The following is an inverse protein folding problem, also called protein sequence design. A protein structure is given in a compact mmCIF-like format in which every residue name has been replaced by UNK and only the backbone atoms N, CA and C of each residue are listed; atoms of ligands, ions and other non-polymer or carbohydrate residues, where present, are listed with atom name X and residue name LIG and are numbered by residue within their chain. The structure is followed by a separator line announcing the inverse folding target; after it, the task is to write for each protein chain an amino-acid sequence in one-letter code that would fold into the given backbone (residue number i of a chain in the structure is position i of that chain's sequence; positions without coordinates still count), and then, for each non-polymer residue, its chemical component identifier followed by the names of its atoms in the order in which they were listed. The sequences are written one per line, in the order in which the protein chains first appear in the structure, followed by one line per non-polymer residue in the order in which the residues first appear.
data_IF_251974585949
#
_entry.id   IF_251974585949
#
_cell.length_a   1.000
_cell.length_b   1.000
_cell.length_c   1.000
_cell.angle_alpha   90.00
_cell.angle_beta   90.00
_cell.angle_gamma   90.00
#
_symmetry.space_group_name_H-M   'P 1'
#
loop_
_entity.id
_entity.type
_entity.pdbx_description
1 polymer ?
#
# COMPACT_ATOMS: atom_id res chain seq x y z
N UNK A 1 40.45 12.36 -5.98
CA UNK A 1 39.15 12.40 -5.75
C UNK A 1 39.51 11.20 -4.85
N UNK A 2 39.24 11.53 -3.54
CA UNK A 2 39.07 10.53 -2.34
C UNK A 2 38.79 9.13 -2.78
N UNK A 3 38.99 8.01 -2.59
CA UNK A 3 38.55 6.86 -2.35
C UNK A 3 37.22 6.55 -1.64
N UNK A 4 35.94 5.96 -2.15
CA UNK A 4 34.87 6.07 -1.64
C UNK A 4 35.37 4.94 -0.11
N UNK A 5 34.61 5.70 1.10
CA UNK A 5 34.56 5.03 2.31
C UNK A 5 33.86 3.90 2.29
N UNK A 6 34.32 2.56 3.35
CA UNK A 6 33.45 1.02 2.71
C UNK A 6 32.24 1.04 3.10
N UNK A 7 31.66 2.03 4.17
CA UNK A 7 30.12 2.56 4.68
C UNK A 7 29.36 3.67 3.40
N UNK A 8 30.11 3.90 2.33
CA UNK A 8 29.19 4.93 1.53
C UNK A 8 29.03 3.81 0.45
N UNK A 9 30.10 2.89 0.37
CA UNK A 9 29.54 1.41 -0.66
C UNK A 9 28.18 0.92 -0.13
N UNK A 10 28.22 0.58 0.98
CA UNK A 10 27.29 -0.34 1.51
C UNK A 10 25.95 0.50 1.76
N UNK A 11 26.04 1.99 1.80
CA UNK A 11 24.95 2.93 1.60
C UNK A 11 24.52 2.73 0.10
N UNK A 12 25.53 2.97 -0.85
CA UNK A 12 25.00 2.79 -1.79
C UNK A 12 24.75 1.26 -2.81
N UNK A 13 25.21 0.67 -2.18
CA UNK A 13 24.65 -1.39 -2.61
C UNK A 13 23.04 -1.15 -1.94
N UNK A 14 22.72 -0.56 -0.77
CA UNK A 14 21.43 -0.55 -0.12
C UNK A 14 20.60 0.13 -1.35
N UNK A 15 20.90 1.26 -1.45
CA UNK A 15 20.40 2.42 -2.20
C UNK A 15 19.89 1.23 -3.55
N UNK A 16 20.88 1.20 -4.20
CA UNK A 16 20.39 0.15 -5.20
C UNK A 16 19.70 -1.24 -4.89
N UNK A 17 19.92 -2.00 -4.02
CA UNK A 17 19.26 -3.27 -3.73
C UNK A 17 17.32 -2.30 -3.48
N UNK A 18 17.27 -1.35 -2.79
CA UNK A 18 15.77 -0.94 -2.66
C UNK A 18 15.35 -0.45 -4.06
N UNK A 19 16.06 0.11 -4.95
CA UNK A 19 15.58 0.98 -6.43
C UNK A 19 15.86 -0.33 -7.75
N UNK A 20 16.34 -1.81 -7.48
CA UNK A 20 17.01 -2.19 -8.60
C UNK A 20 16.08 -3.99 -7.98
N UNK A 21 16.05 -4.49 -6.81
CA UNK A 21 15.94 -5.50 -6.89
C UNK A 21 14.83 -6.33 -6.94
N UNK A 22 13.50 -5.96 -7.26
CA UNK A 22 12.40 -5.93 -7.51
C UNK A 22 11.80 -5.94 -9.20
N UNK A 23 13.46 -5.14 -10.11
CA UNK A 23 12.94 -5.44 -11.10
C UNK A 23 14.06 -6.41 -12.12
N UNK A 24 14.95 -6.49 -10.95
CA UNK A 24 16.03 -8.02 -11.18
C UNK A 24 15.42 -9.23 -11.18
N UNK A 25 14.56 -9.49 -10.10
CA UNK A 25 13.75 -10.22 -10.06
C UNK A 25 12.71 -10.59 -10.61
N UNK A 26 12.34 -9.46 -11.03
CA UNK A 26 11.08 -9.72 -12.02
C UNK A 26 11.69 -10.40 -13.55
N UNK A 27 12.64 -9.69 -14.00
CA UNK A 27 13.39 -10.15 -15.29
C UNK A 27 13.78 -11.66 -14.92
N UNK A 28 14.04 -12.09 -14.08
CA UNK A 28 15.32 -13.67 -13.23
C UNK A 28 13.53 -14.53 -13.49
N UNK A 29 12.74 -14.17 -13.06
CA UNK A 29 11.38 -14.84 -12.75
C UNK A 29 10.86 -15.79 -14.10
N UNK A 30 11.14 -14.34 -15.10
CA UNK A 30 10.43 -14.43 -16.77
C UNK A 30 11.90 -15.83 -17.21
N UNK A 31 13.33 -15.41 -17.03
CA UNK A 31 14.00 -15.87 -17.47
C UNK A 31 14.72 -17.31 -17.45
N UNK A 32 13.88 -17.26 -15.79
CA UNK A 32 14.55 -18.62 -15.27
C UNK A 32 13.39 -19.81 -15.53
N UNK A 33 12.23 -19.02 -15.66
CA UNK A 33 10.91 -20.11 -15.36
C UNK A 33 9.92 -20.12 -13.63
N UNK A 34 10.67 -19.67 -12.60
CA UNK A 34 10.25 -19.93 -11.46
C UNK A 34 10.75 -19.01 -10.47
N UNK A 35 10.01 -18.70 -9.71
CA UNK A 35 10.50 -17.75 -8.56
C UNK A 35 11.76 -18.10 -7.51
N UNK A 36 11.71 -19.32 -7.19
CA UNK A 36 12.98 -19.92 -6.04
C UNK A 36 14.19 -19.59 -6.88
N UNK A 37 14.39 -20.04 -8.08
CA UNK A 37 15.77 -20.04 -8.77
C UNK A 37 16.00 -18.55 -8.99
N UNK A 38 14.98 -17.69 -9.40
CA UNK A 38 15.26 -16.72 -9.33
C UNK A 38 16.03 -15.64 -8.21
N UNK A 39 15.28 -16.16 -7.29
CA UNK A 39 15.87 -14.84 -5.99
C UNK A 39 16.82 -15.45 -5.63
N UNK A 40 17.75 -16.83 -5.62
CA UNK A 40 18.79 -17.90 -5.22
C UNK A 40 19.52 -16.26 -6.18
N UNK A 41 19.35 -16.60 -7.38
CA UNK A 41 20.50 -15.92 -8.37
C UNK A 41 20.49 -14.88 -8.49
N UNK A 42 19.40 -14.10 -7.72
CA UNK A 42 19.35 -12.65 -7.74
C UNK A 42 20.28 -12.20 -6.08
N UNK A 43 20.10 -13.30 -4.84
CA UNK A 43 20.97 -13.08 -4.10
C UNK A 43 22.72 -13.19 -4.12
N UNK A 44 22.58 -13.96 -4.88
CA UNK A 44 24.20 -15.12 -5.34
C UNK A 44 24.38 -13.55 -6.05
N UNK A 45 23.76 -12.52 -7.13
CA UNK A 45 24.44 -12.03 -8.17
C UNK A 45 24.60 -10.11 -6.85
N UNK A 46 23.66 -9.94 -5.64
CA UNK A 46 23.94 -9.20 -5.12
C UNK A 46 24.68 -9.24 -4.06
N UNK A 47 25.16 -10.75 -3.65
CA UNK A 47 26.64 -10.61 -3.17
C UNK A 47 27.77 -10.77 -3.90
N UNK A 48 27.88 -11.21 -5.21
CA UNK A 48 28.98 -10.38 -5.99
C UNK A 48 29.48 -9.49 -5.92
N UNK A 49 28.09 -8.95 -5.95
CA UNK A 49 28.04 -6.86 -6.06
C UNK A 49 29.06 -6.56 -4.62
N UNK A 50 28.72 -6.67 -3.68
CA UNK A 50 28.85 -6.82 -2.65
C UNK A 50 30.48 -7.02 -2.34
N UNK A 51 30.86 -7.86 -3.29
CA UNK A 51 32.45 -8.45 -3.40
C UNK A 51 33.18 -7.51 -4.06
N UNK A 52 32.58 -7.22 -5.15
CA UNK A 52 33.04 -6.55 -6.57
C UNK A 52 33.10 -5.08 -6.54
N UNK A 53 32.16 -4.72 -6.43
CA UNK A 53 31.85 -3.41 -6.56
C UNK A 53 32.75 -1.85 -5.64
N UNK A 54 33.05 -2.87 -4.33
CA UNK A 54 34.08 -2.06 -3.83
C UNK A 54 36.06 -1.81 -4.10
N UNK A 55 35.77 -2.92 -4.85
CA UNK A 55 37.27 -3.17 -5.50
C UNK A 55 37.16 -2.56 -7.24
N UNK A 56 36.48 -2.76 -7.84
CA UNK A 56 36.13 -2.53 -9.58
C UNK A 56 35.33 -1.14 -9.60
N UNK A 57 34.56 -0.34 -8.75
CA UNK A 57 34.08 0.25 -8.75
C UNK A 57 32.37 0.23 -9.30
N UNK A 58 31.83 1.04 -9.00
CA UNK A 58 30.08 0.71 -9.15
C UNK A 58 30.01 0.91 -10.77
N UNK A 59 29.41 -0.27 -11.33
CA UNK A 59 29.19 0.19 -12.84
C UNK A 59 28.27 0.53 -13.29
N UNK A 60 28.40 0.73 -14.44
CA UNK A 60 27.53 2.36 -14.98
C UNK A 60 25.74 1.86 -14.97
N UNK A 61 25.90 0.80 -15.56
CA UNK A 61 24.35 -0.16 -15.25
C UNK A 61 24.17 -1.00 -13.82
N UNK A 62 24.11 -0.76 -12.89
CA UNK A 62 24.05 -2.08 -11.61
C UNK A 62 23.19 -2.96 -12.35
N UNK A 63 22.05 -2.51 -12.77
CA UNK A 63 20.89 -3.35 -13.33
C UNK A 63 20.86 -4.43 -13.80
N UNK A 64 21.88 -4.21 -15.16
CA UNK A 64 21.61 -5.04 -16.93
C UNK A 64 23.22 -6.24 -15.73
N UNK A 65 24.00 -5.51 -14.70
CA UNK A 65 25.46 -5.81 -14.06
C UNK A 65 24.81 -7.82 -13.39
N UNK A 66 23.49 -6.83 -12.45
CA UNK A 66 22.78 -8.00 -11.71
C UNK A 66 22.13 -9.10 -12.53
N UNK A 67 21.56 -9.10 -13.65
CA UNK A 67 20.85 -9.84 -14.21
C UNK A 67 21.55 -10.46 -14.55
N UNK A 68 22.82 -10.22 -15.46
CA UNK A 68 23.82 -11.10 -16.24
C UNK A 68 24.52 -11.73 -14.64
N UNK A 69 25.20 -10.82 -14.44
CA UNK A 69 25.94 -12.44 -12.96
C UNK A 69 25.16 -13.44 -12.42
N UNK A 70 23.62 -12.82 -12.05
CA UNK A 70 22.19 -13.59 -11.54
C UNK A 70 22.04 -14.77 -12.75
N UNK A 71 22.28 -14.76 -14.31
CA UNK A 71 21.97 -15.66 -14.75
C UNK A 71 23.16 -16.79 -15.27
N UNK A 72 24.21 -16.19 -14.96
CA UNK A 72 25.30 -17.00 -14.94
C UNK A 72 25.28 -18.11 -13.93
N UNK A 73 25.25 -17.19 -12.56
CA UNK A 73 25.13 -17.90 -11.58
C UNK A 73 24.09 -19.08 -11.45
N UNK A 74 22.66 -19.05 -12.07
CA UNK A 74 21.94 -19.68 -12.24
C UNK A 74 22.24 -20.97 -13.33
N UNK A 75 22.91 -20.61 -13.76
CA UNK A 75 23.35 -21.72 -14.82
C UNK A 75 24.69 -22.54 -14.40
N UNK A 76 25.14 -22.28 -13.53
CA UNK A 76 26.13 -22.93 -12.36
C UNK A 76 25.43 -23.44 -11.41
N UNK A 77 24.64 -22.78 -11.21
CA UNK A 77 24.14 -23.85 -10.04
C UNK A 77 23.11 -24.89 -10.93
N UNK A 78 22.40 -25.12 -11.64
CA UNK A 78 21.54 -25.49 -12.49
C UNK A 78 22.51 -27.18 -13.13
N UNK A 79 23.87 -26.26 -13.55
CA UNK A 79 24.95 -27.46 -13.87
C UNK A 79 25.58 -28.54 -12.39
N UNK A 80 25.60 -27.71 -11.37
CA UNK A 80 25.98 -28.35 -10.18
C UNK A 80 25.31 -29.68 -9.94
N UNK A 81 23.64 -28.78 -9.97
CA UNK A 81 22.40 -29.88 -9.26
C UNK A 81 22.05 -31.12 -10.32
N UNK A 82 22.42 -30.78 -12.25
CA UNK A 82 22.44 -31.41 -12.57
C UNK A 82 23.36 -32.96 -12.95
N UNK A 83 24.26 -32.72 -12.52
CA UNK A 83 25.35 -33.68 -12.11
C UNK A 83 24.71 -34.82 -10.86
N UNK A 84 24.10 -34.59 -10.16
CA UNK A 84 23.13 -35.31 -9.12
C UNK A 84 21.63 -35.33 -9.47
N UNK A 85 21.19 -34.67 -10.28
CA UNK A 85 19.78 -35.29 -11.13
C UNK A 85 19.62 -34.57 -12.30
N UNK A 86 19.18 -35.66 -13.36
CA UNK A 86 19.23 -35.46 -14.39
C UNK A 86 18.32 -34.81 -15.18
N UNK A 87 16.84 -34.48 -14.33
CA UNK A 87 15.72 -34.04 -14.52
C UNK A 87 16.33 -32.58 -14.89
N UNK A 88 17.23 -31.78 -14.66
CA UNK A 88 17.47 -30.47 -14.38
C UNK A 88 18.45 -30.13 -15.69
N UNK A 89 19.07 -31.33 -16.42
CA UNK A 89 20.31 -31.06 -18.19
C UNK A 89 19.48 -30.29 -19.23
N UNK A 90 17.56 -30.16 -19.42
CA UNK A 90 17.23 -29.87 -20.43
C UNK A 90 16.75 -28.31 -19.94
N UNK A 91 16.76 -27.84 -18.52
CA UNK A 91 16.24 -26.64 -18.19
C UNK A 91 18.08 -25.96 -18.29
N UNK A 92 19.31 -26.12 -17.89
CA UNK A 92 20.25 -26.04 -18.33
C UNK A 92 20.65 -25.62 -19.59
N UNK A 93 19.90 -26.79 -20.88
CA UNK A 93 20.40 -26.73 -22.14
C UNK A 93 19.62 -25.30 -22.69
N UNK A 94 18.55 -25.62 -22.34
CA UNK A 94 17.67 -24.09 -22.55
C UNK A 94 17.77 -22.62 -22.49
N UNK A 95 18.14 -22.55 -21.29
CA UNK A 95 19.10 -21.50 -21.16
C UNK A 95 20.63 -21.40 -21.57
N UNK A 96 21.14 -22.20 -21.58
CA UNK A 96 22.26 -21.74 -22.61
C UNK A 96 22.01 -21.42 -24.11
N UNK A 97 20.89 -22.11 -24.80
CA UNK A 97 20.42 -21.81 -25.95
C UNK A 97 19.68 -20.48 -25.87
N UNK A 98 18.93 -19.68 -25.14
CA UNK A 98 18.66 -18.52 -24.99
C UNK A 98 19.93 -17.25 -25.22
N UNK A 99 20.64 -17.84 -25.53
CA UNK A 99 21.56 -16.88 -25.47
C UNK A 99 21.69 -15.50 -26.14
N UNK A 100 20.46 -15.35 -26.66
CA UNK A 100 20.30 -14.09 -27.99
C UNK A 100 19.23 -12.72 -27.49
N UNK A 101 18.77 -12.62 -26.34
CA UNK A 101 18.58 -11.62 -25.91
C UNK A 101 17.69 -11.52 -24.27
N UNK A 102 18.90 -11.18 -23.62
CA UNK A 102 18.70 -10.19 -22.56
C UNK A 102 17.81 -9.18 -22.94
N UNK A 103 16.59 -8.69 -21.67
CA UNK A 103 15.67 -7.59 -22.14
C UNK A 103 16.69 -6.17 -23.07
N UNK A 104 17.00 -6.07 -23.60
CA UNK A 104 17.78 -5.18 -24.79
C UNK A 104 17.31 -3.29 -24.40
N UNK A 105 16.11 -3.47 -23.94
CA UNK A 105 15.68 -1.93 -23.43
C UNK A 105 14.71 -1.91 -22.45
N UNK A 106 14.96 -0.98 -21.90
CA UNK A 106 14.25 -0.35 -20.65
C UNK A 106 12.62 -0.60 -20.89
N UNK A 107 12.39 -1.06 -21.83
CA UNK A 107 11.08 -1.42 -22.49
C UNK A 107 10.19 -2.48 -22.33
N UNK A 108 10.92 -3.85 -21.77
CA UNK A 108 10.57 -4.66 -21.67
C UNK A 108 10.31 -4.82 -19.96
N UNK A 109 11.00 -4.26 -18.63
CA UNK A 109 11.00 -4.23 -17.47
C UNK A 109 9.93 -3.62 -17.08
N UNK A 110 9.22 -2.84 -17.62
CA UNK A 110 7.91 -2.19 -17.28
C UNK A 110 6.86 -3.65 -17.11
N UNK A 111 6.70 -4.16 -18.30
CA UNK A 111 5.53 -5.55 -18.69
C UNK A 111 6.32 -6.28 -17.48
N UNK A 112 7.47 -6.52 -17.36
CA UNK A 112 7.90 -7.96 -16.13
C UNK A 112 7.38 -7.63 -14.51
N UNK A 113 7.71 -6.16 -14.41
CA UNK A 113 6.81 -5.99 -12.75
C UNK A 113 5.88 -5.71 -12.52
N UNK A 114 4.82 -5.24 -14.06
CA UNK A 114 3.30 -5.55 -13.89
C UNK A 114 3.14 -7.27 -13.45
N UNK A 115 3.64 -7.82 -14.16
CA UNK A 115 3.43 -9.52 -14.19
C UNK A 115 3.88 -10.21 -13.03
N UNK A 116 4.70 -9.54 -12.36
CA UNK A 116 5.58 -9.99 -10.77
C UNK A 116 4.27 -9.08 -9.85
N UNK A 117 3.70 -8.07 -9.94
CA UNK A 117 2.77 -7.53 -9.24
C UNK A 117 1.45 -8.58 -9.43
N UNK A 118 0.63 -8.57 -10.18
CA UNK A 118 -0.33 -9.81 -10.73
C UNK A 118 0.06 -10.95 -9.53
N UNK A 119 0.84 -11.67 -10.40
CA UNK A 119 1.58 -13.38 -9.30
C UNK A 119 1.61 -12.78 -8.23
N UNK A 120 1.96 -11.73 -7.83
CA UNK A 120 2.16 -11.78 -5.72
C UNK A 120 0.66 -11.75 -5.17
N UNK A 121 -0.12 -10.62 -5.97
CA UNK A 121 -1.36 -10.34 -5.50
C UNK A 121 -2.76 -11.46 -5.98
N UNK A 122 -2.01 -12.88 -6.37
CA UNK A 122 -2.87 -13.40 -7.17
C UNK A 122 -4.21 -13.95 -6.26
N UNK A 123 -5.32 -13.74 -6.33
CA UNK A 123 -6.70 -14.41 -5.35
C UNK A 123 -6.22 -15.61 -4.30
N UNK A 124 -5.70 -16.84 -5.44
CA UNK A 124 -5.76 -18.03 -4.98
C UNK A 124 -4.24 -17.88 -3.64
N UNK A 125 -4.28 -16.67 -3.65
CA UNK A 125 -2.75 -16.62 -1.95
C UNK A 125 -3.94 -15.85 -1.37
N UNK A 126 -4.09 -16.49 -0.08
CA UNK A 126 -4.59 -15.87 1.24
C UNK A 126 -4.19 -14.34 1.61
N UNK A 127 -5.07 -13.26 1.52
CA UNK A 127 -4.50 -12.20 1.67
C UNK A 127 -3.78 -11.09 2.48
N UNK A 128 -3.45 -11.56 3.61
CA UNK A 128 -2.12 -11.50 4.50
C UNK A 128 -0.97 -12.15 3.89
N UNK A 129 -0.87 -12.69 3.05
CA UNK A 129 0.60 -13.50 2.38
C UNK A 129 0.68 -12.61 1.12
N UNK A 130 -0.56 -12.30 0.18
CA UNK A 130 -0.61 -11.47 -0.54
C UNK A 130 0.85 -10.01 -0.14
N UNK A 131 0.14 -9.11 0.78
CA UNK A 131 1.12 -8.36 1.55
C UNK A 131 2.67 -8.37 1.70
N UNK A 132 2.58 -9.21 2.44
CA UNK A 132 3.60 -9.67 2.82
C UNK A 132 4.66 -10.53 1.76
N UNK A 133 4.11 -11.28 0.77
CA UNK A 133 4.97 -11.26 -0.58
C UNK A 133 5.35 -10.32 -1.32
N UNK A 134 4.13 -9.22 -1.36
CA UNK A 134 4.68 -7.97 -2.15
C UNK A 134 5.33 -7.01 -1.44
N UNK A 135 5.68 -6.97 -0.45
CA UNK A 135 6.41 -5.88 0.23
C UNK A 135 8.01 -6.83 0.42
N UNK A 136 8.25 -8.28 0.48
CA UNK A 136 9.39 -8.73 -0.07
C UNK A 136 10.29 -8.89 -0.79
N UNK A 137 9.12 -8.46 -1.96
CA UNK A 137 9.75 -9.02 -3.38
C UNK A 137 10.01 -8.03 -4.53
N UNK A 138 8.48 -7.10 -4.03
CA UNK A 138 8.61 -5.72 -4.92
C UNK A 138 8.95 -4.26 -4.23
N UNK A 139 9.54 -4.35 -2.63
CA UNK A 139 9.43 -3.29 -1.98
C UNK A 139 10.81 -3.58 -1.75
N UNK A 140 11.59 -4.87 -1.09
CA UNK A 140 12.48 -4.72 -0.87
C UNK A 140 13.02 -5.16 0.57
N UNK A 141 11.67 -5.14 1.16
CA UNK A 141 11.85 -5.17 2.99
C UNK A 141 12.18 -6.33 3.51
N UNK A 142 13.08 -6.28 4.44
CA UNK A 142 13.18 -7.25 5.17
C UNK A 142 12.71 -8.27 6.05
N UNK A 143 12.39 -9.78 6.15
CA UNK A 143 11.27 -10.34 6.60
C UNK A 143 11.09 -9.45 8.02
N UNK A 144 12.44 -8.87 9.00
CA UNK A 144 11.93 -8.34 10.30
C UNK A 144 11.11 -7.58 10.20
N UNK A 145 11.16 -5.91 9.05
CA UNK A 145 11.26 -5.08 9.02
C UNK A 145 9.51 -5.56 8.72
N UNK A 146 9.13 -6.24 8.09
CA UNK A 146 7.75 -6.45 7.57
C UNK A 146 7.24 -7.24 8.84
N UNK A 147 8.08 -7.82 9.76
CA UNK A 147 7.47 -8.43 11.26
C UNK A 147 6.69 -6.97 12.21
N UNK A 148 7.59 -6.29 11.94
CA UNK A 148 8.01 -5.30 12.80
C UNK A 148 6.23 -4.20 12.08
N UNK A 149 6.23 -4.17 11.37
CA UNK A 149 5.38 -3.20 10.69
C UNK A 149 3.39 -4.20 11.06
N UNK A 150 3.66 -5.23 10.87
CA UNK A 150 2.38 -6.35 11.11
C UNK A 150 2.26 -6.51 12.64
N UNK A 151 2.89 -5.97 13.07
CA UNK A 151 3.27 -6.33 14.84
C UNK A 151 3.31 -8.12 15.06
N UNK A 152 4.04 -8.93 14.47
CA UNK A 152 4.03 -10.31 14.79
C UNK A 152 5.12 -10.24 14.41
N UNK A 153 5.85 -11.81 14.70
CA UNK A 153 6.94 -12.57 14.53
C UNK A 153 8.39 -12.71 13.40
N UNK A 154 9.06 -12.50 12.92
CA UNK A 154 9.41 -12.76 11.66
C UNK A 154 9.67 -14.50 11.48
N UNK A 155 9.64 -15.00 12.74
CA UNK A 155 9.37 -16.61 11.70
C UNK A 155 7.90 -16.69 11.56
N UNK A 156 7.09 -16.00 11.91
CA UNK A 156 5.66 -16.02 11.29
C UNK A 156 5.42 -15.71 9.89
N UNK A 157 6.24 -14.11 9.75
CA UNK A 157 6.30 -13.66 8.24
C UNK A 157 7.09 -14.67 6.99
N UNK A 158 7.89 -14.97 7.75
CA UNK A 158 8.98 -16.21 6.81
C UNK A 158 8.11 -17.30 6.81
N UNK A 159 7.30 -18.03 7.40
CA UNK A 159 6.63 -19.14 6.67
C UNK A 159 5.19 -18.61 6.09
N UNK A 160 4.58 -17.35 6.12
CA UNK A 160 3.71 -16.76 5.38
C UNK A 160 4.30 -16.53 3.70
N UNK A 161 5.53 -16.35 3.80
CA UNK A 161 6.08 -15.70 2.32
C UNK A 161 6.26 -17.14 1.85
N UNK A 162 7.35 -18.37 2.54
CA UNK A 162 6.87 -19.74 2.34
C UNK A 162 5.95 -20.20 1.26
N UNK A 163 4.89 -20.18 2.50
CA UNK A 163 3.66 -20.93 1.88
C UNK A 163 3.11 -20.13 0.74
N UNK A 164 3.17 -18.65 0.76
CA UNK A 164 2.57 -18.58 -0.82
C UNK A 164 3.11 -18.39 -1.85
N UNK A 165 4.89 -18.71 -1.70
CA UNK A 165 5.19 -19.23 -2.48
C UNK A 165 4.99 -20.47 -3.40
N UNK A 166 5.12 -21.48 -2.18
CA UNK A 166 4.75 -23.34 -2.64
C UNK A 166 3.33 -22.62 -3.08
N UNK A 167 2.17 -21.83 -3.05
CA UNK A 167 0.85 -21.97 -3.23
C UNK A 167 0.94 -21.62 -4.72
N UNK A 168 1.80 -20.81 -5.29
CA UNK A 168 2.45 -20.08 -6.62
C UNK A 168 2.41 -21.48 -7.54
N UNK A 169 3.60 -21.86 -6.69
CA UNK A 169 4.20 -23.50 -7.76
C UNK A 169 2.65 -24.59 -7.83
N UNK A 170 2.04 -25.02 -6.77
CA UNK A 170 1.12 -25.35 -6.31
C UNK A 170 0.04 -25.54 -7.23
N UNK A 171 -0.14 -24.48 -7.29
CA UNK A 171 -1.50 -23.76 -8.35
C UNK A 171 -0.96 -23.40 -9.52
N UNK A 172 0.30 -23.65 -9.94
CA UNK A 172 1.11 -23.21 -11.23
C UNK A 172 0.52 -21.84 -11.73
N UNK A 173 0.23 -20.97 -11.15
CA UNK A 173 -0.12 -19.53 -11.29
C UNK A 173 0.72 -18.82 -12.51
N UNK A 174 0.03 -18.99 -13.44
CA UNK A 174 0.83 -18.03 -14.60
C UNK A 174 1.73 -16.71 -13.99
N UNK A 175 3.00 -16.74 -14.50
CA UNK A 175 3.77 -15.47 -15.27
C UNK A 175 3.45 -14.45 -16.17
N UNK A 176 1.95 -13.97 -16.18
CA UNK A 176 1.60 -13.02 -17.35
C UNK A 176 0.72 -12.06 -16.36
N UNK A 177 0.86 -11.02 -17.34
CA UNK A 177 -0.38 -10.07 -17.00
C UNK A 177 -1.38 -10.20 -17.50
N UNK A 178 -2.98 -10.16 -16.46
CA UNK A 178 -3.94 -11.19 -16.76
C UNK A 178 -4.82 -9.86 -18.01
N UNK A 179 -5.88 -10.43 -19.14
CA UNK A 179 -6.20 -9.88 -19.97
C UNK A 179 -8.11 -10.09 -20.42
N UNK A 180 -7.85 -9.18 -21.27
CA UNK A 180 -9.52 -9.26 -21.20
C UNK A 180 -10.39 -9.20 -19.80
N UNK A 181 -11.56 -10.12 -19.44
CA UNK A 181 -12.18 -10.17 -18.40
C UNK A 181 -11.61 -10.56 -16.99
N UNK A 182 -10.31 -11.40 -17.14
CA UNK A 182 -9.98 -11.30 -15.68
C UNK A 182 -8.86 -10.27 -15.27
N UNK A 183 -8.84 -9.05 -15.64
CA UNK A 183 -8.02 -7.82 -15.83
C UNK A 183 -8.94 -6.65 -14.23
N UNK A 184 -9.98 -6.92 -14.32
CA UNK A 184 -10.67 -6.05 -13.35
C UNK A 184 -11.05 -7.05 -11.97
N UNK A 185 -11.06 -7.96 -12.09
CA UNK A 185 -11.24 -8.54 -10.49
C UNK A 185 -9.37 -8.95 -10.62
N UNK A 186 -8.70 -9.28 -11.00
CA UNK A 186 -7.20 -9.19 -10.84
C UNK A 186 -6.61 -7.93 -10.16
N UNK A 187 -7.14 -6.54 -11.13
CA UNK A 187 -6.51 -5.41 -10.05
C UNK A 187 -6.85 -5.13 -9.12
N UNK A 188 -8.43 -5.32 -8.64
CA UNK A 188 -9.27 -4.89 -7.57
C UNK A 188 -8.48 -5.71 -6.56
N UNK A 189 -7.88 -7.21 -6.52
CA UNK A 189 -7.02 -7.65 -5.73
C UNK A 189 -5.50 -6.61 -5.47
N UNK A 190 -4.85 -6.65 -6.45
CA UNK A 190 -3.27 -6.02 -6.54
C UNK A 190 -4.00 -4.56 -5.42
N UNK A 191 -5.17 -3.42 -5.98
CA UNK A 191 -5.19 -2.10 -5.26
C UNK A 191 -5.72 -2.17 -3.90
N UNK A 192 -6.26 -3.36 -3.37
CA UNK A 192 -6.31 -3.66 -2.29
C UNK A 192 -5.22 -4.18 -1.72
N UNK A 193 -4.17 -4.85 -2.06
CA UNK A 193 -2.92 -5.02 -1.50
C UNK A 193 -1.93 -3.53 -1.43
N UNK A 194 -2.08 -2.97 -2.14
CA UNK A 194 -1.48 -1.52 -1.96
C UNK A 194 -2.43 -0.56 -1.39
N UNK A 195 -3.83 -0.38 -1.32
CA UNK A 195 -4.41 0.44 -0.30
C UNK A 195 -3.94 -0.26 1.22
N UNK A 196 -4.22 -1.32 1.42
CA UNK A 196 -3.95 -1.94 2.75
C UNK A 196 -2.53 -1.46 3.16
N UNK A 197 -1.39 -1.71 2.39
CA UNK A 197 -0.12 -1.30 3.02
C UNK A 197 -0.08 0.31 3.03
N UNK A 198 -0.86 1.10 2.45
CA UNK A 198 -0.70 2.29 2.34
C UNK A 198 -1.66 2.81 3.76
N UNK A 199 -2.53 2.15 4.42
CA UNK A 199 -3.46 2.51 5.75
C UNK A 199 -2.67 1.83 6.72
N UNK A 200 -1.48 1.19 6.59
CA UNK A 200 -1.04 0.62 7.69
C UNK A 200 0.21 1.13 8.35
N UNK A 201 1.01 1.98 7.17
CA UNK A 201 1.45 2.86 7.11
C UNK A 201 0.86 4.35 7.45
N UNK A 202 -0.09 4.85 7.15
CA UNK A 202 -0.79 5.84 7.87
C UNK A 202 -1.72 5.83 8.97
N UNK A 203 -1.91 5.18 9.62
CA UNK A 203 -2.64 4.66 10.75
C UNK A 203 -1.66 5.33 12.11
N UNK A 204 -0.69 5.51 11.54
CA UNK A 204 0.78 5.57 12.52
C UNK A 204 0.75 6.83 13.04
N UNK A 205 0.06 7.63 12.84
CA UNK A 205 0.08 9.23 13.35
C UNK A 205 1.11 9.82 14.05
N UNK A 206 1.13 8.66 15.21
CA UNK A 206 1.47 9.06 16.67
C UNK A 206 2.70 7.64 17.03
N UNK A 207 3.96 7.89 17.02
CA UNK A 207 4.94 7.06 17.08
C UNK A 207 6.24 7.24 16.79
N UNK A 208 7.49 6.70 17.37
CA UNK A 208 8.69 6.90 17.05
C UNK A 208 9.01 6.10 15.59
N UNK A 209 8.09 5.24 15.27
CA UNK A 209 8.21 4.33 14.18
C UNK A 209 8.90 5.21 12.80
N UNK A 210 9.82 5.24 12.85
CA UNK A 210 10.34 5.36 11.12
C UNK A 210 10.19 4.99 9.79
N UNK A 211 9.83 3.14 10.22
CA UNK A 211 9.43 2.42 9.66
C UNK A 211 8.31 2.72 8.88
N UNK A 212 6.81 2.87 9.84
CA UNK A 212 5.80 3.31 9.20
C UNK A 212 5.10 4.52 7.84
N UNK A 213 5.96 5.49 8.12
CA UNK A 213 5.98 6.19 7.22
C UNK A 213 6.73 5.99 5.99
N UNK A 214 7.76 5.03 5.74
CA UNK A 214 8.45 4.11 5.17
C UNK A 214 7.34 3.44 4.26
N UNK A 215 6.42 2.57 4.84
CA UNK A 215 5.40 1.75 4.12
C UNK A 215 4.66 2.83 3.55
N UNK A 216 4.41 3.46 3.74
CA UNK A 216 3.54 5.02 2.76
C UNK A 216 3.66 5.34 1.72
N UNK A 217 5.10 5.87 1.81
CA UNK A 217 5.94 6.07 0.83
C UNK A 217 5.78 5.07 -0.12
N UNK A 218 6.12 3.99 0.47
CA UNK A 218 6.26 2.36 -0.43
C UNK A 218 5.36 2.17 -1.16
N UNK A 219 3.81 2.38 -0.57
CA UNK A 219 2.43 1.94 -1.22
C UNK A 219 2.08 3.23 -2.28
N UNK A 220 2.29 4.66 -1.89
CA UNK A 220 2.48 5.42 -3.16
C UNK A 220 3.16 5.41 -4.48
N UNK A 221 5.04 4.78 -4.43
CA UNK A 221 5.55 4.22 -5.17
C UNK A 221 5.08 3.37 -5.77
N UNK A 222 4.45 2.33 -5.21
CA UNK A 222 3.65 1.19 -6.31
C UNK A 222 2.84 1.92 -6.95
N UNK A 223 1.79 2.31 -6.40
CA UNK A 223 0.96 3.31 -6.99
C UNK A 223 1.11 4.00 -8.10
N UNK A 224 2.32 5.05 -8.13
CA UNK A 224 2.41 5.32 -9.62
C UNK A 224 3.68 4.13 -10.40
N UNK A 225 3.79 3.58 -9.90
CA UNK A 225 4.50 2.29 -10.86
C UNK A 225 3.41 1.82 -11.35
N UNK A 226 2.16 1.72 -10.68
CA UNK A 226 0.80 1.03 -11.81
C UNK A 226 0.41 1.67 -12.36
N UNK A 227 0.36 2.94 -11.95
CA UNK A 227 -0.12 4.36 -12.98
C UNK A 227 0.39 4.47 -14.51
N UNK A 228 1.85 4.11 -14.08
CA UNK A 228 2.64 4.23 -15.24
C UNK A 228 2.35 2.86 -16.43
N UNK A 229 2.55 2.33 -15.65
CA UNK A 229 2.30 0.36 -15.93
C UNK A 229 0.87 0.23 -17.35
N UNK A 230 0.23 0.66 -15.95
CA UNK A 230 -1.64 0.23 -16.78
C UNK A 230 -2.04 1.53 -16.31
N UNK A 231 -2.58 2.13 -16.76
CA UNK A 231 -3.30 3.89 -16.15
C UNK A 231 -4.70 3.52 -16.69
N UNK A 232 -5.60 2.21 -15.60
CA UNK A 232 -6.77 2.10 -15.49
C UNK A 232 -7.27 3.55 -14.70
N UNK A 233 -8.32 3.89 -14.58
CA UNK A 233 -9.16 4.99 -13.72
C UNK A 233 -9.01 4.54 -12.58
N UNK A 234 -9.36 3.31 -11.70
CA UNK A 234 -8.81 2.89 -10.10
C UNK A 234 -7.89 2.62 -9.95
N UNK A 235 -6.50 2.79 -10.64
CA UNK A 235 -5.41 2.76 -10.53
C UNK A 235 -5.01 4.26 -10.33
N UNK A 236 -5.48 5.31 -11.44
CA UNK A 236 -5.45 6.87 -10.86
C UNK A 236 -6.24 6.95 -9.31
N UNK A 237 -7.45 6.21 -9.58
CA UNK A 237 -8.14 6.64 -8.30
C UNK A 237 -7.62 6.69 -6.74
N UNK A 238 -6.96 5.58 -7.00
CA UNK A 238 -6.26 4.71 -5.67
C UNK A 238 -4.65 5.20 -5.32
N UNK A 239 -3.87 5.89 -6.45
CA UNK A 239 -2.95 6.89 -6.32
C UNK A 239 -3.38 7.77 -5.51
N UNK A 240 -4.13 8.20 -5.97
CA UNK A 240 -4.62 10.18 -5.78
C UNK A 240 -5.80 10.10 -4.67
N UNK A 241 -6.48 8.90 -3.86
CA UNK A 241 -6.69 9.11 -2.41
C UNK A 241 -5.24 8.92 -1.87
N UNK A 242 -4.65 7.97 -1.73
CA UNK A 242 -3.01 8.05 -0.86
C UNK A 242 -2.36 9.37 -0.85
N UNK A 243 -2.47 9.96 -2.36
CA UNK A 243 -1.49 11.29 -2.23
C UNK A 243 -2.35 11.78 -1.73
N UNK A 244 -3.79 12.93 -1.65
CA UNK A 244 -5.00 13.24 -1.08
C UNK A 244 -4.91 13.57 0.70
N UNK A 245 -4.56 11.88 0.71
CA UNK A 245 -4.78 11.10 2.81
C UNK A 245 -3.12 12.01 2.75
N UNK A 246 -2.32 11.14 1.82
CA UNK A 246 -0.72 12.02 2.49
C UNK A 246 -0.38 13.33 2.44
N UNK A 247 -0.99 14.10 1.79
CA UNK A 247 -0.63 15.75 1.86
C UNK A 247 -1.06 16.29 3.15
N UNK A 248 -1.92 15.89 3.78
CA UNK A 248 -2.16 16.50 5.26
C UNK A 248 -1.58 15.62 6.44
N UNK A 249 -0.53 14.75 6.25
CA UNK A 249 0.17 13.76 7.03
C UNK A 249 0.47 14.40 8.53
N UNK A 250 1.39 16.11 8.22
CA UNK A 250 2.33 17.01 8.96
C UNK A 250 1.30 17.55 9.70
N UNK A 251 -0.14 17.94 9.66
CA UNK A 251 -1.07 18.16 10.17
C UNK A 251 -1.97 17.59 10.90
N UNK A 252 -1.78 16.20 11.28
CA UNK A 252 -2.67 15.25 12.27
C UNK A 252 -2.31 15.01 12.77
N UNK A 253 -1.33 15.27 13.78
CA UNK A 253 -0.87 15.30 15.26
C UNK A 253 -0.28 16.87 15.30
N UNK A 254 -0.40 17.45 16.54
CA UNK A 254 -0.03 19.03 16.81
C UNK A 254 1.38 18.30 17.95
N UNK A 255 2.35 19.25 18.91
CA UNK A 255 3.64 19.15 18.93
C UNK A 255 3.58 18.34 20.59
N UNK A 256 2.40 17.96 20.63
CA UNK A 256 2.03 16.89 21.85
C UNK A 256 2.00 15.48 21.37
N UNK A 257 1.84 15.24 20.35
CA UNK A 257 1.38 14.04 19.72
C UNK A 257 -0.16 13.44 19.55
N UNK A 258 -0.84 15.00 19.56
CA UNK A 258 -2.18 14.13 19.92
C UNK A 258 -2.63 14.59 18.18
N UNK A 259 -3.97 13.68 18.42
CA UNK A 259 -4.71 13.96 17.25
C UNK A 259 -5.44 15.53 17.07
N UNK A 260 -5.41 15.85 15.89
CA UNK A 260 -6.10 16.50 15.36
C UNK A 260 -6.69 16.40 14.26
N UNK A 261 -8.39 16.83 14.67
CA UNK A 261 -9.47 16.74 13.90
C UNK A 261 -9.49 17.29 12.62
N UNK A 262 -9.62 16.71 11.17
CA UNK A 262 -9.87 17.65 9.94
C UNK A 262 -10.15 18.84 10.22
N UNK A 263 -11.61 19.16 10.91
CA UNK A 263 -11.58 20.61 10.97
C UNK A 263 -10.68 21.90 11.53
N UNK A 264 -9.87 21.10 12.58
CA UNK A 264 -8.68 21.73 13.45
C UNK A 264 -7.72 21.95 12.64
N UNK A 265 -7.52 21.33 11.43
CA UNK A 265 -5.96 21.09 10.92
C UNK A 265 -6.05 22.49 10.23
N UNK A 266 -4.22 22.28 10.46
CA UNK A 266 -3.90 23.55 9.79
C UNK A 266 -3.38 23.34 8.35
N UNK A 267 -4.15 24.06 7.40
CA UNK A 267 -4.20 23.67 5.99
C UNK A 267 -2.98 24.63 4.80
N UNK A 268 -2.44 25.28 5.94
CA UNK A 268 -0.99 25.38 5.32
C UNK A 268 0.28 24.88 5.38
N UNK A 269 -0.07 23.24 6.38
CA UNK A 269 1.26 22.81 6.52
C UNK A 269 0.73 21.47 5.35
N UNK A 270 -0.41 21.61 4.55
CA UNK A 270 -0.76 20.51 3.73
C UNK A 270 0.16 20.21 2.35
N UNK A 271 0.84 19.48 1.96
CA UNK A 271 1.43 19.10 0.42
C UNK A 271 0.54 19.71 -0.25
N UNK A 272 0.88 21.02 -1.10
CA UNK A 272 -0.21 21.68 -2.50
C UNK A 272 0.17 21.00 -3.37
N UNK A 273 1.39 20.28 -3.35
CA UNK A 273 2.30 19.52 -4.77
C UNK A 273 1.31 18.23 -4.98
N UNK A 274 1.38 17.42 -3.45
CA UNK A 274 0.20 16.05 -3.51
C UNK A 274 -0.70 16.50 -3.67
N UNK A 275 -1.69 17.23 -3.26
CA UNK A 275 -2.56 17.92 -3.81
C UNK A 275 -2.98 18.27 -4.98
N UNK A 276 -2.00 18.86 -5.68
CA UNK A 276 -2.77 19.19 -7.23
C UNK A 276 -2.77 17.76 -7.92
N UNK A 277 -1.41 17.06 -7.71
CA UNK A 277 -1.71 15.87 -8.41
C UNK A 277 -3.00 14.88 -8.23
N UNK A 278 -3.33 15.03 -7.49
CA UNK A 278 -3.90 13.95 -6.58
C UNK A 278 -5.35 14.56 -7.46
N UNK A 279 -5.35 15.61 -6.89
CA UNK A 279 -6.80 16.43 -8.02
C UNK A 279 -6.64 15.87 -9.33
N UNK A 280 -6.10 16.17 -10.11
CA UNK A 280 -5.59 15.83 -11.44
C UNK A 280 -6.18 14.63 -12.08
N UNK A 281 -5.16 13.47 -10.88
CA UNK A 281 -5.86 12.14 -11.54
C UNK A 281 -7.64 11.59 -10.87
N UNK A 282 -7.56 12.26 -9.73
CA UNK A 282 -9.29 11.98 -9.95
C UNK A 282 -9.87 12.89 -11.28
N UNK A 283 -9.79 13.79 -11.46
CA UNK A 283 -10.61 14.37 -12.68
C UNK A 283 -10.12 13.77 -13.69
N UNK A 284 -9.58 13.41 -14.22
CA UNK A 284 -8.75 12.29 -15.24
C UNK A 284 -9.60 11.08 -14.91
N UNK A 285 -9.58 10.20 -14.22
CA UNK A 285 -10.57 9.63 -13.61
C UNK A 285 -11.52 9.14 -13.81
N UNK A 286 -12.57 10.45 -13.27
CA UNK A 286 -14.02 10.35 -13.26
C UNK A 286 -14.27 10.80 -14.94
N UNK A 287 -13.45 11.21 -15.65
CA UNK A 287 -13.85 11.90 -17.05
C UNK A 287 -13.72 10.07 -17.96
N UNK A 288 -13.29 9.24 -17.92
CA UNK A 288 -13.49 8.02 -17.97
C UNK A 288 -14.69 7.88 -18.27
N UNK A 289 -15.30 7.86 -17.16
CA UNK A 289 -16.56 7.42 -16.87
C UNK A 289 -16.57 5.47 -16.69
N UNK A 290 -15.33 5.36 -16.12
CA UNK A 290 -15.18 3.92 -16.33
C UNK A 290 -14.44 3.53 -14.76
N UNK A 291 -14.68 4.35 -13.65
CA UNK A 291 -14.64 4.77 -12.46
C UNK A 291 -14.66 3.79 -11.31
N UNK A 292 -14.17 3.19 -10.19
CA UNK A 292 -15.06 2.40 -9.34
C UNK A 292 -15.26 3.23 -8.02
N UNK A 293 -14.68 2.57 -7.39
CA UNK A 293 -14.98 2.77 -5.25
C UNK A 293 -13.73 3.81 -5.19
N UNK A 294 -12.15 3.37 -5.78
CA UNK A 294 -11.00 4.22 -5.34
C UNK A 294 -11.39 5.63 -5.99
N UNK A 295 -11.82 5.55 -6.73
CA UNK A 295 -12.08 6.96 -7.33
C UNK A 295 -13.06 8.06 -6.55
N UNK A 296 -14.28 6.99 -6.52
CA UNK A 296 -14.65 8.13 -5.60
C UNK A 296 -14.75 7.99 -3.90
N UNK A 297 -13.52 7.57 -3.70
CA UNK A 297 -12.74 7.93 -2.22
C UNK A 297 -11.97 9.17 -2.29
N UNK A 298 -11.40 8.95 -3.43
CA UNK A 298 -10.53 10.19 -3.69
C UNK A 298 -10.80 10.90 -4.43
N UNK A 299 -12.03 11.14 -4.78
CA UNK A 299 -12.98 12.27 -5.04
C UNK A 299 -13.71 13.00 -3.45
N UNK A 300 -14.02 12.37 -2.97
CA UNK A 300 -14.62 12.96 -1.44
C UNK A 300 -13.19 13.84 -1.02
N UNK A 301 -11.95 12.45 -1.02
CA UNK A 301 -10.90 13.48 -0.43
C UNK A 301 -10.44 14.89 -0.79
N UNK A 302 -10.54 15.17 -2.17
CA UNK A 302 -10.28 16.06 -2.95
C UNK A 302 -11.61 17.14 -2.95
N UNK A 303 -12.23 16.76 -2.33
CA UNK A 303 -13.56 17.76 -1.81
C UNK A 303 -12.86 18.44 -0.91
N UNK A 304 -12.52 17.70 0.09
CA UNK A 304 -11.79 18.02 1.63
C UNK A 304 -10.69 18.78 1.00
N UNK A 305 -9.96 18.03 0.17
CA UNK A 305 -8.52 19.22 0.04
C UNK A 305 -8.36 20.41 -0.41
N UNK A 306 -9.56 20.57 -1.54
CA UNK A 306 -9.70 21.52 -2.44
C UNK A 306 -9.62 23.01 -1.26
N UNK A 307 -11.10 22.74 -0.58
CA UNK A 307 -11.77 23.94 0.60
C UNK A 307 -10.40 24.57 0.99
N UNK A 308 -10.27 25.76 1.01
CA UNK A 308 -9.97 26.65 1.94
C UNK A 308 -9.83 26.46 3.50
N UNK A 309 -10.85 26.10 3.77
CA UNK A 309 -10.97 26.16 5.00
C UNK A 309 -12.06 25.09 5.26
N UNK A 310 -12.66 24.33 6.41
CA UNK A 310 -12.98 23.44 6.85
C UNK A 310 -14.76 24.00 6.47
N UNK A 311 -15.18 25.02 7.10
CA UNK A 311 -16.48 25.63 6.77
C UNK A 311 -16.88 25.76 4.98
N UNK A 312 -16.03 25.72 4.11
CA UNK A 312 -15.98 26.28 2.82
C UNK A 312 -15.93 24.60 2.28
N UNK A 313 -16.26 23.22 2.86
CA UNK A 313 -16.28 22.08 2.50
C UNK A 313 -17.63 22.15 1.92
N UNK A 314 -17.50 21.77 0.30
CA UNK A 314 -18.90 21.47 -0.33
C UNK A 314 -19.22 20.00 0.33
N UNK A 315 -19.95 20.43 1.56
CA UNK A 315 -20.86 19.58 2.04
C UNK A 315 -21.71 18.44 1.05
N UNK A 316 -22.39 19.28 0.44
CA UNK A 316 -23.50 19.15 -0.56
C UNK A 316 -22.95 17.73 -1.97
N UNK A 317 -21.52 17.87 -2.04
CA UNK A 317 -20.89 17.29 -3.22
C UNK A 317 -20.31 15.95 -2.46
N UNK A 318 -20.08 16.15 -1.03
CA UNK A 318 -19.64 14.87 -0.37
C UNK A 318 -20.59 14.03 0.01
N UNK A 319 -22.11 14.34 0.49
CA UNK A 319 -22.96 13.52 0.00
C UNK A 319 -23.51 13.07 -0.78
N UNK A 320 -23.53 13.46 -2.21
CA UNK A 320 -23.48 13.15 -3.10
C UNK A 320 -22.74 11.71 -3.70
N UNK A 321 -21.34 12.10 -3.69
CA UNK A 321 -20.45 11.45 -3.58
C UNK A 321 -20.10 9.70 -3.15
N UNK A 322 -20.69 10.25 -1.34
CA UNK A 322 -20.90 9.47 -0.40
C UNK A 322 -21.96 8.24 -1.05
N UNK A 323 -23.05 9.09 -1.45
CA UNK A 323 -24.71 7.79 -2.40
C UNK A 323 -23.87 7.25 -3.32
N UNK A 324 -23.67 7.84 -4.29
CA UNK A 324 -22.85 7.22 -5.06
C UNK A 324 -21.94 5.91 -4.92
N UNK A 325 -21.11 6.22 -3.94
CA UNK A 325 -20.15 5.10 -3.71
C UNK A 325 -21.03 3.84 -2.65
N UNK A 326 -21.74 4.43 -2.23
CA UNK A 326 -22.91 3.23 -1.52
C UNK A 326 -23.45 2.47 -2.37
N UNK A 327 -23.78 2.84 -3.67
CA UNK A 327 -24.69 2.26 -4.63
C UNK A 327 -23.41 1.21 -5.13
N UNK A 328 -22.46 1.84 -5.46
CA UNK A 328 -21.44 0.78 -5.93
C UNK A 328 -21.16 -0.11 -4.50
N UNK A 329 -20.79 -0.12 -3.82
CA UNK A 329 -20.13 -0.68 -2.75
C UNK A 329 -21.02 -0.59 -1.77
N UNK A 330 -22.00 -1.23 -1.29
CA UNK A 330 -23.33 -1.83 0.59
C UNK A 330 -21.95 -2.03 0.82
N UNK A 331 -21.64 -1.11 2.29
CA UNK A 331 -21.22 -1.36 3.46
C UNK A 331 -21.43 -0.37 4.41
N UNK A 332 -21.64 -0.79 5.90
CA UNK A 332 -21.76 -0.09 7.04
C UNK A 332 -21.10 1.05 7.47
N UNK A 333 -19.41 0.92 7.25
CA UNK A 333 -19.04 1.83 7.78
C UNK A 333 -18.91 3.21 6.25
N UNK A 334 -19.57 2.55 5.42
CA UNK A 334 -19.75 3.56 4.38
C UNK A 334 -20.87 4.41 4.31
N UNK A 335 -21.95 4.04 5.00
CA UNK A 335 -23.05 4.21 5.11
C UNK A 335 -22.69 5.38 7.10
N UNK A 336 -22.00 5.04 7.46
CA UNK A 336 -21.55 5.53 8.79
C UNK A 336 -20.82 6.92 8.27
N UNK A 337 -20.18 6.93 7.19
CA UNK A 337 -18.99 8.02 7.07
C UNK A 337 -19.72 8.58 5.79
N UNK A 338 -21.18 8.37 5.21
CA UNK A 338 -22.23 9.12 4.95
C UNK A 338 -23.55 9.92 5.90
N UNK A 339 -23.12 9.08 6.85
CA UNK A 339 -24.23 9.82 7.99
C UNK A 339 -23.31 10.86 8.74
N UNK A 340 -22.08 11.06 8.92
CA UNK A 340 -21.24 12.31 9.35
C UNK A 340 -21.33 13.21 8.30
N UNK A 341 -21.27 12.90 7.03
CA UNK A 341 -21.08 13.98 5.68
C UNK A 341 -23.08 14.19 5.92
N UNK A 342 -24.13 13.76 6.38
CA UNK A 342 -25.01 14.34 6.46
C UNK A 342 -25.20 15.11 7.52
N UNK A 343 -24.76 14.86 9.08
CA UNK A 343 -24.85 15.69 9.79
C UNK A 343 -24.22 17.06 9.86
N UNK A 344 -23.30 17.26 9.12
CA UNK A 344 -21.99 18.73 8.43
C UNK A 344 -23.26 19.35 7.46
N UNK A 345 -23.80 19.01 6.64
CA UNK A 345 -24.72 19.74 5.50
C UNK A 345 -25.93 19.78 6.33
N UNK A 346 -26.74 18.77 7.08
CA UNK A 346 -27.74 19.47 7.56
C UNK A 346 -27.80 19.26 8.98
N UNK A 347 -26.88 19.41 9.57
CA UNK A 347 -27.09 19.72 11.38
C UNK A 347 -26.77 18.13 11.77
N UNK A 348 -25.96 18.51 13.24
CA UNK A 348 -25.78 17.01 13.65
C UNK A 348 -27.34 15.96 14.54
N UNK A 349 -28.39 16.78 14.52
CA UNK A 349 -29.35 15.83 14.77
C UNK A 349 -29.84 14.75 13.76
N UNK A 350 -29.88 15.05 12.27
CA UNK A 350 -29.89 14.59 10.94
C UNK A 350 -28.77 13.05 11.09
N UNK A 351 -27.55 13.04 11.25
CA UNK A 351 -26.60 12.50 11.24
C UNK A 351 -27.02 11.34 12.12
N UNK A 352 -26.98 12.16 13.70
CA UNK A 352 -27.24 11.28 14.52
C UNK A 352 -28.30 10.03 14.62
N UNK A 353 -29.41 10.76 13.95
CA UNK A 353 -30.66 9.60 13.81
C UNK A 353 -29.92 8.55 12.82
N UNK A 354 -29.42 8.77 11.79
CA UNK A 354 -28.72 7.60 10.76
C UNK A 354 -27.79 6.64 11.76
N UNK A 355 -26.89 7.45 12.28
CA UNK A 355 -26.12 6.56 12.95
C UNK A 355 -26.41 5.92 14.31
N UNK A 356 -27.85 6.27 15.01
CA UNK A 356 -28.83 5.43 15.86
C UNK A 356 -29.08 4.40 15.58
N UNK A 357 -30.07 5.25 14.17
CA UNK A 357 -30.54 3.96 13.32
C UNK A 357 -29.06 2.64 12.81
N UNK A 358 -28.20 2.83 13.08
CA UNK A 358 -26.94 2.25 12.29
C UNK A 358 -26.78 1.03 12.90
N UNK A 359 -26.50 1.51 14.42
CA UNK A 359 -25.87 0.73 15.38
C UNK A 359 -27.40 0.08 15.74
N UNK A 360 -28.28 0.56 15.65
CA UNK A 360 -29.69 -0.57 16.14
C UNK A 360 -29.86 -2.02 15.02
N UNK A 361 -29.35 -1.45 14.14
CA UNK A 361 -29.21 -2.91 12.82
C UNK A 361 -28.26 -3.92 13.91
N UNK A 362 -27.51 -3.46 14.92
CA UNK A 362 -26.39 -4.96 15.15
C UNK A 362 -24.98 -4.49 14.47
N UNK A 363 -24.50 -4.19 13.50
CA UNK A 363 -23.75 -4.03 12.37
C UNK A 363 -22.46 -3.69 12.79
N UNK A 364 -22.57 -2.19 13.49
CA UNK A 364 -20.75 -1.97 13.76
C UNK A 364 -21.08 -1.75 15.75
N UNK A 365 -21.70 -2.56 16.39
CA UNK A 365 -21.80 -2.74 17.66
C UNK A 365 -20.62 -2.55 18.35
N UNK A 366 -19.53 -3.16 17.74
CA UNK A 366 -18.10 -3.35 18.39
C UNK A 366 -17.29 -2.46 17.19
N UNK A 367 -18.08 -1.83 16.76
CA UNK A 367 -16.95 -0.59 16.16
C UNK A 367 -16.68 0.67 16.94
N UNK A 368 -15.39 0.91 17.19
CA UNK A 368 -15.47 2.31 18.46
C UNK A 368 -15.23 3.18 17.22
N UNK A 369 -15.33 3.68 15.96
CA UNK A 369 -15.58 4.82 15.33
C UNK A 369 -17.32 5.14 15.37
N UNK A 370 -17.66 4.01 15.45
CA UNK A 370 -19.38 4.54 15.47
C UNK A 370 -19.78 5.08 16.46
N UNK A 371 -19.29 4.56 17.47
CA UNK A 371 -19.68 5.08 19.01
C UNK A 371 -18.92 6.35 19.36
N UNK A 372 -18.03 6.68 18.81
CA UNK A 372 -17.16 8.04 18.73
C UNK A 372 -18.09 8.83 17.76
N UNK A 373 -18.12 8.62 16.71
CA UNK A 373 -19.08 9.24 15.93
C UNK A 373 -20.48 10.09 16.44
N UNK A 374 -21.68 9.18 17.16
CA UNK A 374 -21.92 9.36 18.30
C UNK A 374 -21.94 10.02 18.97
N UNK A 375 -21.08 9.98 20.23
CA UNK A 375 -20.18 11.14 21.17
C UNK A 375 -19.88 12.58 20.75
N UNK A 376 -19.75 12.84 19.23
CA UNK A 376 -19.40 13.87 18.82
C UNK A 376 -20.63 14.43 18.94
N UNK A 377 -21.34 13.82 17.70
CA UNK A 377 -22.59 14.52 16.65
C UNK A 377 -24.24 15.00 18.78
N UNK A 378 -23.74 13.84 19.48
CA UNK A 378 -24.64 14.18 20.66
C UNK A 378 -23.86 15.74 21.68
N UNK A 379 -22.24 15.46 21.76
CA UNK A 379 -21.78 16.58 21.95
C UNK A 379 -21.96 18.05 21.17
N UNK A 380 -22.17 17.77 20.30
CA UNK A 380 -22.75 19.40 19.57
C UNK A 380 -23.70 19.54 19.88
N UNK A 381 -24.72 18.50 20.08
CA UNK A 381 -26.33 19.01 20.14
C UNK A 381 -26.21 18.85 21.79
N UNK A 382 -25.46 19.39 22.80
CA UNK A 382 -25.18 19.64 24.30
C UNK A 382 -26.02 18.61 25.06
N UNK A 383 -25.98 17.30 24.32
CA UNK A 383 -26.43 16.20 25.37
C UNK A 383 -25.12 15.39 25.80
N UNK A 384 -24.96 15.94 26.85
CA UNK A 384 -23.77 15.79 27.69
C UNK A 384 -23.50 14.48 27.89
N UNK A 385 -24.79 13.74 28.87
CA UNK A 385 -24.90 12.03 29.62
C UNK A 385 -24.61 12.09 28.31
N UNK A 386 -25.14 11.36 26.91
CA UNK A 386 -24.96 10.72 26.07
C UNK A 386 -23.99 10.67 25.05
N UNK A 387 -23.55 11.67 25.22
CA UNK A 387 -22.13 12.04 24.63
C UNK A 387 -20.83 11.26 25.44
N UNK A 388 -21.16 11.14 26.36
CA UNK A 388 -20.61 10.86 27.60
C UNK A 388 -20.19 9.03 27.86
N UNK A 389 -21.49 8.89 27.71
CA UNK A 389 -21.87 7.05 27.20
C UNK A 389 -21.11 6.64 26.01
N UNK A 390 -21.50 7.16 25.16
CA UNK A 390 -20.94 7.15 23.57
C UNK A 390 -19.73 7.17 23.30
N UNK A 391 -18.93 7.96 24.15
CA UNK A 391 -17.53 7.77 24.02
C UNK A 391 -16.78 6.91 25.24
N UNK A 392 -17.15 6.59 26.59
CA UNK A 392 -16.84 5.44 26.50
C UNK A 392 -17.05 4.12 26.45
N UNK A 393 -18.28 3.95 25.42
CA UNK A 393 -18.17 3.01 24.93
C UNK A 393 -17.39 2.68 23.95
N UNK A 394 -16.94 3.54 22.96
CA UNK A 394 -15.99 3.81 21.78
C UNK A 394 -14.55 3.70 22.86
N UNK A 395 -14.08 3.98 23.76
CA UNK A 395 -12.93 3.72 25.09
C UNK A 395 -12.78 1.99 24.98
N UNK A 396 -13.83 1.65 25.43
CA UNK A 396 -14.13 0.18 26.18
C UNK A 396 -13.65 -0.71 24.85
N UNK A 397 -14.15 -0.47 23.64
CA UNK A 397 -13.45 -1.08 22.88
C UNK A 397 -11.94 -1.20 22.38
N UNK A 398 -11.28 -0.75 23.14
CA UNK A 398 -9.89 -0.72 23.00
C UNK A 398 -9.64 -0.14 21.41
N UNK A 399 -9.62 1.03 21.87
CA UNK A 399 -9.50 1.55 20.30
C UNK A 399 -7.59 1.86 19.96
N UNK A 400 -7.09 2.32 18.65
CA UNK A 400 -5.92 2.76 18.38
C UNK A 400 -5.26 3.74 19.87
N UNK A 401 -4.03 3.73 20.36
CA UNK A 401 -3.49 4.85 21.16
C UNK A 401 -4.07 6.18 20.99
N UNK A 402 -3.84 6.98 20.06
CA UNK A 402 -4.41 8.33 19.60
C UNK A 402 -5.90 8.49 19.47
N UNK A 403 -6.28 7.21 19.31
CA UNK A 403 -7.54 7.78 19.43
C UNK A 403 -7.99 7.60 20.98
N UNK A 404 -7.79 6.78 21.77
CA UNK A 404 -7.40 6.32 23.19
C UNK A 404 -7.42 7.74 23.50
N UNK A 405 -6.27 8.60 23.76
CA UNK A 405 -6.36 9.54 24.13
C UNK A 405 -6.96 11.03 23.84
N UNK A 406 -7.34 10.88 22.86
CA UNK A 406 -8.73 11.79 21.85
C UNK A 406 -9.78 11.58 23.15
N UNK A 407 -10.53 10.20 22.65
CA UNK A 407 -11.89 10.06 23.97
C UNK A 407 -11.64 10.55 25.56
N UNK A 408 -10.62 10.05 26.01
CA UNK A 408 -10.06 10.40 27.00
C UNK A 408 -10.35 12.24 27.61
N UNK A 409 -9.57 13.06 26.62
CA UNK A 409 -9.60 14.55 26.40
C UNK A 409 -10.92 14.64 26.00
N UNK A 410 -11.79 14.13 25.71
CA UNK A 410 -13.00 14.62 25.34
C UNK A 410 -13.71 14.25 26.22
N UNK A 411 -13.44 13.43 27.15
CA UNK A 411 -14.09 12.47 28.50
C UNK A 411 -14.24 13.47 29.53
N UNK A 412 -12.78 14.00 29.84
CA UNK A 412 -12.71 15.00 30.69
C UNK A 412 -13.51 16.36 30.39
N UNK A 413 -13.43 16.90 29.40
CA UNK A 413 -14.37 18.14 28.91
C UNK A 413 -15.91 18.40 29.08
N UNK A 414 -16.32 16.97 28.96
CA UNK A 414 -17.65 16.96 29.31
C UNK A 414 -18.09 16.20 30.92
N UNK A 415 -16.98 16.54 31.62
CA UNK A 415 -17.38 16.43 33.20
C UNK A 415 -18.20 17.68 33.60
#
# INVERSE_FOLDING_TARGET
MSEPTPTDVRVQLDAVYRAEAGRVLATLVRLLGGFELAEDAMHEAFRAAAERWPVEGFPRNPRAWLVSTARFKAIDALRRESRLDAAHVPVAEALHGASASAPQSDEDVPDERLRLIFTCCHPAIPPEARTALTLRELCGLTTEEIARAFLTTAPTIAQRIVRAKAKIREERIPYQTPTGAELPERLGAVLAVVYLLFNEGYAASSGPDLLRAELSAEAIRLGRMLFELLPEPEVMGLLALMLLQESRRAARVDAAGELVLLEEQDRARWDAAAIREGVGLVERALATRRFGAYTLQAAIAAVHAEARSAAETDWPQVCALYAALLEMQPSPVIELNRAVAVAMQRGPAAGLALIDALLARGELQDYDLAHAARGDLCRRLGRRNEAREAYARARALGPAEAVRRFLEKRLRELA
#
